data_IF_173652000917
#
_entry.id   IF_173652000917
#
_cell.length_a   1.000
_cell.length_b   1.000
_cell.length_c   1.000
_cell.angle_alpha   90.00
_cell.angle_beta   90.00
_cell.angle_gamma   90.00
#
_symmetry.space_group_name_H-M   'P 1'
#
loop_
_entity.id
_entity.type
_entity.pdbx_description
1 polymer ?
#
# COMPACT_ATOMS: atom_id res chain seq x y z
N UNK A 1 -35.18 6.22 13.76
CA UNK A 1 -33.73 6.57 12.37
C UNK A 1 -32.44 5.44 13.49
N UNK A 2 -31.57 4.50 12.52
CA UNK A 2 -31.34 4.04 13.23
C UNK A 2 -29.76 4.90 12.42
N UNK A 3 -28.92 5.61 13.81
CA UNK A 3 -28.17 6.60 13.23
C UNK A 3 -26.67 5.86 12.49
N UNK A 4 -26.10 5.83 11.68
CA UNK A 4 -25.20 5.24 10.97
C UNK A 4 -24.34 6.09 11.35
N UNK A 5 -23.46 5.47 12.16
CA UNK A 5 -21.92 6.28 12.39
C UNK A 5 -21.20 5.38 11.66
N UNK A 6 -21.19 6.79 10.84
CA UNK A 6 -19.61 6.34 9.92
C UNK A 6 -18.34 6.02 10.40
N UNK A 7 -17.87 4.73 10.33
CA UNK A 7 -16.51 4.73 10.96
C UNK A 7 -15.40 5.87 9.85
N UNK A 8 -15.14 6.58 10.19
CA UNK A 8 -13.72 7.54 9.32
C UNK A 8 -12.55 6.28 9.52
N UNK A 9 -12.33 5.31 8.57
CA UNK A 9 -11.14 5.19 8.84
C UNK A 9 -9.61 5.94 8.60
N UNK A 10 -8.60 6.04 9.50
CA UNK A 10 -7.73 6.36 9.34
C UNK A 10 -7.02 5.65 7.82
N UNK A 11 -6.19 6.22 6.87
CA UNK A 11 -5.70 5.84 5.57
C UNK A 11 -4.12 6.29 5.50
N UNK A 12 -3.07 5.73 5.80
CA UNK A 12 -2.26 6.15 5.24
C UNK A 12 -1.49 5.81 3.95
N UNK A 13 -0.77 6.61 3.66
CA UNK A 13 0.08 6.30 2.03
C UNK A 13 1.33 6.19 2.25
N UNK A 14 1.92 5.31 1.49
CA UNK A 14 3.47 5.48 1.75
C UNK A 14 4.01 4.82 0.36
N UNK A 15 5.33 5.95 0.11
CA UNK A 15 5.52 5.47 -1.61
C UNK A 15 7.08 4.90 -1.67
N UNK A 16 7.51 4.56 -2.47
CA UNK A 16 9.19 3.65 -2.32
C UNK A 16 9.60 3.66 -4.03
N UNK A 17 10.95 4.19 -3.63
CA UNK A 17 11.89 4.22 -4.97
C UNK A 17 12.80 2.79 -4.59
N UNK A 18 13.39 1.96 -5.59
CA UNK A 18 13.76 1.13 -5.38
C UNK A 18 15.27 0.87 -6.15
N UNK A 19 16.35 0.14 -6.04
CA UNK A 19 17.45 0.09 -6.56
C UNK A 19 16.92 -0.64 -7.96
N UNK A 20 16.54 -1.86 -7.84
CA UNK A 20 15.84 -2.84 -8.42
C UNK A 20 14.86 -3.02 -8.99
N UNK A 21 14.05 -3.80 -9.64
CA UNK A 21 12.94 -4.51 -9.89
C UNK A 21 12.70 -5.31 -9.02
N UNK A 22 13.45 -6.35 -8.65
CA UNK A 22 13.34 -7.61 -7.53
C UNK A 22 13.49 -7.29 -6.33
N UNK A 23 14.22 -6.20 -5.85
CA UNK A 23 13.84 -5.31 -4.89
C UNK A 23 12.07 -5.21 -4.38
N UNK A 24 11.90 -4.15 -5.08
CA UNK A 24 10.83 -3.91 -5.10
C UNK A 24 9.62 -5.30 -4.98
N UNK A 25 9.69 -6.17 -6.06
CA UNK A 25 9.19 -7.38 -6.02
C UNK A 25 8.49 -8.03 -4.62
N UNK A 26 9.90 -7.98 -4.07
CA UNK A 26 10.31 -9.09 -2.85
C UNK A 26 9.45 -8.12 -1.66
N UNK A 27 9.90 -6.48 -1.69
CA UNK A 27 9.43 -5.62 -0.62
C UNK A 27 7.88 -5.54 -0.90
N UNK A 28 7.01 -5.58 -1.70
CA UNK A 28 5.29 -6.23 -2.15
C UNK A 28 5.17 -6.85 -1.35
N UNK A 29 5.57 -7.75 -1.71
CA UNK A 29 4.99 -9.50 -1.22
C UNK A 29 5.10 -8.82 0.55
N UNK A 30 6.37 -8.40 1.16
CA UNK A 30 6.49 -7.89 2.49
C UNK A 30 5.56 -6.91 3.21
N UNK A 31 5.15 -5.80 2.45
CA UNK A 31 4.24 -5.14 2.39
C UNK A 31 2.56 -5.68 2.52
N UNK A 32 1.99 -6.73 1.80
CA UNK A 32 0.80 -7.49 1.85
C UNK A 32 0.95 -7.92 3.10
N UNK A 33 2.12 -8.72 3.78
CA UNK A 33 2.07 -9.59 4.69
C UNK A 33 1.98 -8.78 5.91
N UNK A 34 2.18 -7.53 5.84
CA UNK A 34 2.40 -6.56 6.92
C UNK A 34 0.87 -5.54 6.99
N UNK A 35 -0.24 -5.92 5.92
CA UNK A 35 -1.51 -5.76 5.93
C UNK A 35 -1.52 -4.37 4.93
N UNK A 36 -0.79 -3.76 4.40
CA UNK A 36 -0.60 -3.00 2.93
C UNK A 36 -1.31 -3.31 1.93
N UNK A 37 -1.94 -2.70 1.67
CA UNK A 37 -2.35 -2.57 -0.08
C UNK A 37 -1.72 -2.05 -1.23
N UNK A 38 -1.60 -2.50 -2.13
CA UNK A 38 -0.11 -2.32 -3.45
C UNK A 38 -1.41 -1.41 -3.68
N UNK A 39 -1.28 -0.36 -4.41
CA UNK A 39 -2.38 1.15 -4.99
C UNK A 39 -1.98 1.31 -6.64
N UNK A 40 -0.71 1.08 -6.37
CA UNK A 40 0.11 1.61 -8.34
C UNK A 40 1.49 0.11 -8.23
N UNK A 41 1.72 -0.88 -9.26
CA UNK A 41 2.66 -1.45 -9.32
C UNK A 41 2.90 -1.04 -10.46
N UNK A 42 3.84 0.16 -10.96
CA UNK A 42 4.45 0.48 -12.08
C UNK A 42 5.04 0.22 -12.67
N UNK A 43 4.91 -1.83 -13.43
CA UNK A 43 5.44 -2.67 -13.61
C UNK A 43 6.94 -2.50 -13.97
N UNK A 44 7.23 -1.37 -14.82
CA UNK A 44 8.58 -0.98 -15.34
C UNK A 44 9.16 -0.07 -14.70
N UNK A 45 8.36 0.29 -13.49
CA UNK A 45 9.22 1.36 -12.49
C UNK A 45 9.96 0.61 -11.25
N UNK A 46 10.82 1.52 -10.80
CA UNK A 46 11.24 0.87 -9.57
C UNK A 46 10.80 1.86 -8.40
N UNK A 47 9.44 1.98 -8.31
CA UNK A 47 8.31 2.72 -7.61
C UNK A 47 7.51 1.64 -7.24
N UNK A 48 6.60 1.86 -5.82
CA UNK A 48 5.49 1.03 -5.56
C UNK A 48 4.63 2.49 -4.27
N UNK A 49 3.33 2.35 -4.52
CA UNK A 49 2.17 3.22 -3.62
C UNK A 49 1.50 2.27 -2.91
N UNK A 50 1.67 2.15 -1.78
CA UNK A 50 0.80 1.23 -0.73
C UNK A 50 0.40 2.41 0.05
N UNK A 51 -0.85 1.74 0.04
CA UNK A 51 -1.99 2.24 1.78
C UNK A 51 -2.27 0.83 2.67
N UNK A 52 -2.52 1.16 4.08
CA UNK A 52 -2.72 0.99 5.16
C UNK A 52 -4.12 1.99 5.34
N UNK A 53 -5.49 1.01 6.27
CA UNK A 53 -6.27 1.41 7.03
C UNK A 53 -5.90 1.08 8.22
N UNK A 54 -6.58 1.46 9.05
CA UNK A 54 -6.41 1.89 10.69
C UNK A 54 -7.43 2.14 11.84
#
# INVERSE_FOLDING_TARGET
>A
MKQIKSIIEKVEYTTYTYYSIEEKNNHIKKMEQDGYELLDNFEHRKEAIFRKFY
#
